data_IF_735602359951
#
_entry.id   IF_735602359951
#
_cell.length_a   1.000
_cell.length_b   1.000
_cell.length_c   1.000
_cell.angle_alpha   90.00
_cell.angle_beta   90.00
_cell.angle_gamma   90.00
#
_symmetry.space_group_name_H-M   'P 1'
#
loop_
_entity.id
_entity.type
_entity.pdbx_description
1 polymer ?
#
# COMPACT_ATOMS: atom_id res chain seq x y z
N UNK A 1 -9.61 20.76 7.57
CA UNK A 1 -9.22 19.64 6.41
C UNK A 1 -9.39 18.35 6.78
N UNK A 2 -10.41 18.08 5.15
CA UNK A 2 -10.80 16.60 5.20
C UNK A 2 -9.93 15.77 4.34
N UNK A 3 -9.37 14.42 4.62
CA UNK A 3 -8.75 13.54 3.96
C UNK A 3 -9.49 12.06 3.69
N UNK A 4 -9.13 11.84 2.58
CA UNK A 4 -8.96 10.06 2.65
C UNK A 4 -7.65 10.16 2.36
N UNK A 5 -7.81 8.75 3.21
CA UNK A 5 -6.48 7.50 3.26
C UNK A 5 -6.89 6.44 2.85
N UNK A 6 -6.25 5.71 1.93
CA UNK A 6 -5.57 4.50 1.83
C UNK A 6 -5.65 3.37 3.32
N UNK A 7 -6.33 2.55 3.65
CA UNK A 7 -6.02 1.84 4.60
C UNK A 7 -5.57 -0.01 4.18
N UNK A 8 -5.33 -0.48 5.02
CA UNK A 8 -4.73 -2.02 4.38
C UNK A 8 -5.01 -3.14 5.13
N UNK A 9 -5.74 -4.14 4.70
CA UNK A 9 -5.60 -4.88 5.72
C UNK A 9 -5.02 -6.42 5.45
N UNK A 10 -4.11 -6.97 6.35
CA UNK A 10 -3.44 -7.92 5.73
C UNK A 10 -3.73 -9.07 6.72
N UNK A 11 -3.64 -10.43 6.11
CA UNK A 11 -3.85 -11.45 7.09
C UNK A 11 -2.15 -12.03 7.83
N UNK A 12 -1.72 -11.39 8.51
CA UNK A 12 -0.40 -11.41 8.69
C UNK A 12 0.89 -11.16 8.32
N UNK A 13 0.60 -10.53 7.07
CA UNK A 13 1.39 -10.07 6.45
C UNK A 13 1.67 -8.49 6.07
N UNK A 14 1.30 -7.58 6.97
CA UNK A 14 1.35 -6.28 7.19
C UNK A 14 2.81 -5.75 7.14
N UNK A 15 3.57 -6.34 8.40
CA UNK A 15 4.66 -6.00 8.28
C UNK A 15 5.81 -5.65 6.89
N UNK A 16 5.97 -7.52 6.51
CA UNK A 16 6.10 -7.60 5.27
C UNK A 16 6.34 -6.65 4.24
N UNK A 17 4.33 -6.27 4.20
CA UNK A 17 3.70 -5.65 2.81
C UNK A 17 4.51 -3.97 2.91
N UNK A 18 4.33 -3.32 4.32
CA UNK A 18 4.85 -2.33 4.11
C UNK A 18 6.04 -1.85 3.95
N UNK A 19 6.70 -2.84 4.93
CA UNK A 19 8.46 -2.59 4.04
C UNK A 19 8.52 -2.52 3.12
N UNK A 20 7.77 -3.43 1.95
CA UNK A 20 7.94 -2.98 0.27
C UNK A 20 7.62 -1.92 0.13
N UNK A 21 6.13 -1.62 0.50
CA UNK A 21 6.02 -0.20 -0.19
C UNK A 21 6.73 1.04 0.22
N UNK A 22 7.46 0.85 1.66
CA UNK A 22 8.79 2.23 1.62
C UNK A 22 9.69 1.85 0.65
N UNK A 23 10.19 0.66 0.46
CA UNK A 23 11.10 0.25 -0.60
C UNK A 23 10.71 1.16 -1.89
N UNK A 24 9.62 0.90 -2.04
CA UNK A 24 9.14 1.34 -3.43
C UNK A 24 8.55 2.98 -3.26
N UNK A 25 8.34 3.37 -2.12
CA UNK A 25 7.85 4.51 -2.35
C UNK A 25 8.28 5.57 -1.48
N UNK A 26 9.17 5.50 -0.60
CA UNK A 26 10.02 5.76 0.35
C UNK A 26 9.47 6.50 1.26
N UNK A 27 9.90 7.11 2.80
CA UNK A 27 9.35 7.91 3.67
C UNK A 27 9.82 6.70 4.98
N UNK A 28 9.23 7.23 5.84
CA UNK A 28 8.89 6.65 7.18
C UNK A 28 7.78 6.07 7.37
N UNK A 29 8.25 5.03 8.21
CA UNK A 29 7.58 3.71 8.68
C UNK A 29 7.16 3.22 9.96
N UNK A 30 6.59 3.81 10.55
CA UNK A 30 5.71 3.54 11.92
C UNK A 30 5.02 2.11 11.63
N UNK A 31 5.58 1.12 12.58
CA UNK A 31 4.97 -0.06 13.18
C UNK A 31 4.37 -0.42 14.43
N UNK A 32 3.09 -0.05 14.98
CA UNK A 32 2.62 -0.86 16.22
C UNK A 32 2.38 -2.40 16.35
N UNK A 33 3.20 -3.18 17.00
CA UNK A 33 2.71 -4.57 17.32
C UNK A 33 1.14 -4.49 18.37
N UNK A 34 0.50 -5.78 18.09
CA UNK A 34 -0.70 -6.14 19.31
C UNK A 34 0.05 -6.13 20.71
N UNK A 35 1.11 -6.77 20.43
CA UNK A 35 2.12 -7.15 21.83
C UNK A 35 3.16 -6.17 22.46
N UNK A 36 2.97 -4.66 21.26
CA UNK A 36 3.50 -3.92 22.03
C UNK A 36 3.00 -2.99 22.82
N UNK A 37 1.05 -3.09 22.43
CA UNK A 37 -0.10 -2.30 22.90
C UNK A 37 -0.98 -2.47 23.94
N UNK A 38 -1.07 -1.83 24.34
CA UNK A 38 -2.15 -1.78 25.35
C UNK A 38 -3.20 -2.79 25.69
N UNK A 39 -3.49 -3.62 24.30
CA UNK A 39 -3.87 -4.52 23.78
C UNK A 39 -3.45 -6.16 24.05
N UNK A 40 -2.65 -5.78 24.61
CA UNK A 40 -1.50 -6.95 24.85
C UNK A 40 -2.02 -8.00 25.69
N UNK A 41 -2.49 -7.55 26.65
CA UNK A 41 -2.88 -8.60 28.29
C UNK A 41 -4.45 -9.03 27.61
N UNK A 42 -4.91 -8.19 26.54
CA UNK A 42 -6.08 -9.08 26.53
C UNK A 42 -6.69 -9.54 24.99
N UNK A 43 -5.26 -10.14 24.08
CA UNK A 43 -5.35 -10.79 23.13
C UNK A 43 -4.23 -12.36 23.64
N UNK A 44 -4.41 -13.58 22.36
CA UNK A 44 -3.86 -14.44 22.75
C UNK A 44 -2.50 -14.38 22.40
N UNK A 45 -1.27 -14.83 23.11
CA UNK A 45 -0.03 -14.69 22.68
C UNK A 45 -0.35 -15.00 21.51
N UNK A 46 -0.37 -15.93 20.21
CA UNK A 46 -0.56 -15.90 19.08
C UNK A 46 -0.59 -15.03 18.18
N UNK A 47 -1.30 -13.80 18.78
CA UNK A 47 -1.40 -12.55 18.42
C UNK A 47 -0.32 -11.45 18.54
N UNK A 48 0.54 -11.90 19.11
CA UNK A 48 0.95 -10.77 19.42
C UNK A 48 2.07 -10.25 18.37
N UNK A 49 2.79 -10.54 17.55
CA UNK A 49 3.51 -10.30 16.44
C UNK A 49 2.48 -9.81 15.44
N UNK A 50 1.11 -9.64 15.39
CA UNK A 50 0.83 -9.18 14.66
C UNK A 50 1.00 -7.58 14.86
N UNK A 51 0.06 -7.15 13.28
CA UNK A 51 0.38 -5.61 13.34
C UNK A 51 -0.94 -5.06 13.82
N UNK A 52 -1.12 -4.30 15.18
CA UNK A 52 -2.17 -3.20 15.06
C UNK A 52 -2.19 -2.27 14.49
N UNK A 53 -1.29 -1.33 14.05
CA UNK A 53 -1.02 -0.43 13.16
C UNK A 53 0.04 0.17 12.70
N UNK A 54 -0.08 0.18 11.00
CA UNK A 54 0.94 0.54 10.86
C UNK A 54 0.89 2.02 9.26
N UNK A 55 1.44 2.82 9.71
CA UNK A 55 1.20 4.28 9.03
C UNK A 55 3.04 4.48 8.03
N UNK A 56 2.71 4.42 6.84
CA UNK A 56 4.01 4.97 5.75
C UNK A 56 3.95 6.46 5.04
N UNK A 57 4.52 7.47 5.91
CA UNK A 57 4.30 8.24 5.35
C UNK A 57 5.52 8.97 4.49
N UNK A 58 5.28 9.90 3.49
CA UNK A 58 6.50 10.24 2.32
C UNK A 58 5.65 11.58 2.22
N UNK A 59 5.60 12.92 2.48
CA UNK A 59 5.06 14.27 2.48
C UNK A 59 3.42 14.18 2.54
N UNK A 60 2.99 14.22 1.17
CA UNK A 60 1.26 14.50 1.46
C UNK A 60 1.15 13.06 1.22
N UNK A 61 1.96 12.15 1.04
CA UNK A 61 1.21 10.14 1.09
C UNK A 61 1.22 9.76 1.80
N UNK A 62 0.44 9.00 2.38
CA UNK A 62 -0.01 8.41 3.59
C UNK A 62 -0.69 7.07 3.59
N UNK A 63 0.00 5.92 3.73
CA UNK A 63 -0.92 4.74 3.63
C UNK A 63 -0.59 4.17 4.89
N UNK A 64 -1.74 3.58 5.47
CA UNK A 64 -2.07 2.73 6.64
C UNK A 64 -2.53 1.79 6.26
N UNK A 65 -2.23 0.83 7.57
CA UNK A 65 -2.21 -1.13 7.54
C UNK A 65 -2.27 -1.72 8.76
N UNK A 66 -3.18 -2.40 8.68
CA UNK A 66 -2.90 -3.37 9.76
C UNK A 66 -3.16 -4.85 9.19
N UNK A 67 -3.20 -6.31 10.51
CA UNK A 67 -3.06 -7.18 10.25
C UNK A 67 -4.81 -7.52 11.48
N UNK A 68 -5.57 -6.51 11.09
CA UNK A 68 -6.80 -7.04 12.14
C UNK A 68 -7.84 -7.23 11.35
N UNK A 69 -8.02 -8.30 11.04
CA UNK A 69 -8.70 -9.21 10.29
C UNK A 69 -10.26 -8.76 10.36
N UNK A 70 -11.29 -8.53 10.31
CA UNK A 70 -12.91 -8.95 10.43
C UNK A 70 -13.38 -10.41 11.39
N UNK A 71 -14.20 -10.28 11.93
CA UNK A 71 -14.44 -11.86 12.88
C UNK A 71 -14.47 -12.68 11.48
N UNK A 72 -15.50 -12.04 10.40
CA UNK A 72 -15.76 -13.32 9.29
C UNK A 72 -15.06 -13.30 8.22
N UNK A 73 -13.39 -12.77 8.41
CA UNK A 73 -12.25 -13.49 7.51
C UNK A 73 -12.26 -12.07 6.85
N UNK A 74 -11.03 -11.98 6.36
CA UNK A 74 -10.44 -11.45 5.10
C UNK A 74 -10.96 -11.68 3.85
N UNK A 75 -11.71 -10.64 3.20
CA UNK A 75 -12.28 -11.18 1.82
C UNK A 75 -11.73 -9.84 1.33
N UNK A 76 -10.72 -10.15 0.01
CA UNK A 76 -10.54 -9.07 -1.20
C UNK A 76 -11.08 -8.88 -2.36
N UNK A 77 -11.48 -7.83 -2.75
CA UNK A 77 -12.14 -7.47 -3.82
C UNK A 77 -11.07 -7.26 -4.78
N UNK A 78 -11.82 -6.71 -6.13
CA UNK A 78 -11.28 -6.09 -7.26
C UNK A 78 -12.07 -4.70 -7.26
N UNK A 79 -12.63 -4.12 -6.95
CA UNK A 79 -13.42 -2.63 -6.78
C UNK A 79 -12.64 -0.95 -6.25
N UNK A 80 -11.87 -1.51 -5.39
CA UNK A 80 -10.50 -0.55 -5.06
C UNK A 80 -9.80 -0.52 -5.67
N UNK A 81 -8.97 0.56 -6.20
CA UNK A 81 -7.36 0.60 -6.32
C UNK A 81 -7.25 2.05 -5.57
N UNK A 82 -5.84 2.24 -5.61
CA UNK A 82 -4.57 3.00 -4.76
C UNK A 82 -4.28 3.62 -6.09
N UNK A 83 -4.37 4.87 -6.06
CA UNK A 83 -4.06 5.48 -7.52
C UNK A 83 -2.80 6.85 -6.83
N UNK A 84 -1.68 6.25 -7.49
CA UNK A 84 -0.36 6.85 -6.98
C UNK A 84 -0.32 8.54 -8.27
N UNK A 85 -0.15 9.83 -7.94
CA UNK A 85 0.40 10.70 -8.75
C UNK A 85 1.87 11.04 -8.41
N UNK A 86 2.39 10.52 -9.96
CA UNK A 86 4.08 11.24 -9.80
C UNK A 86 4.29 12.47 -10.04
N UNK A 87 5.37 12.98 -9.92
CA UNK A 87 5.47 14.21 -10.50
C UNK A 87 6.13 14.70 -11.39
N UNK A 88 7.27 13.12 -11.98
CA UNK A 88 7.69 13.16 -13.19
C UNK A 88 7.68 12.20 -13.82
N UNK A 89 8.12 11.71 -15.05
CA UNK A 89 8.67 10.17 -16.06
C UNK A 89 9.62 9.46 -15.59
N UNK A 90 10.56 10.02 -14.65
CA UNK A 90 11.42 9.31 -14.02
C UNK A 90 11.00 8.45 -12.73
N UNK A 91 10.36 9.28 -12.13
CA UNK A 91 9.34 8.41 -10.77
C UNK A 91 8.57 7.17 -11.04
N UNK A 92 7.85 7.76 -12.21
CA UNK A 92 6.70 6.79 -12.08
C UNK A 92 7.10 5.77 -13.19
N UNK A 93 8.24 5.40 -13.74
CA UNK A 93 8.93 4.66 -14.34
C UNK A 93 9.52 3.48 -13.13
N UNK A 94 10.40 4.27 -12.14
CA UNK A 94 10.93 3.61 -11.54
C UNK A 94 9.78 2.75 -10.36
N UNK A 95 8.89 3.72 -9.87
CA UNK A 95 7.87 3.33 -8.91
C UNK A 95 6.98 1.93 -9.46
N UNK A 96 6.92 2.28 -11.05
CA UNK A 96 5.90 0.94 -11.80
C UNK A 96 6.81 -0.26 -11.32
N UNK A 97 7.80 -0.26 -11.53
CA UNK A 97 9.07 -1.34 -12.06
C UNK A 97 8.96 -1.76 -10.55
N UNK A 98 9.51 -0.80 -9.38
CA UNK A 98 9.24 -1.95 -7.91
C UNK A 98 8.40 -2.03 -7.67
N UNK A 99 7.06 -1.58 -7.71
CA UNK A 99 5.66 -2.16 -7.48
C UNK A 99 5.30 -3.50 -7.72
N UNK A 100 5.46 -3.58 -9.16
CA UNK A 100 4.60 -4.65 -9.84
C UNK A 100 5.61 -5.80 -9.67
N UNK A 101 7.48 -5.54 -9.28
CA UNK A 101 7.93 -6.61 -9.02
C UNK A 101 7.14 -7.60 -7.83
N UNK A 102 7.43 -8.78 -8.48
CA UNK A 102 6.51 -10.19 -7.70
C UNK A 102 5.09 -10.10 -7.92
N UNK A 103 4.53 -9.41 -8.43
CA UNK A 103 2.85 -9.32 -9.15
C UNK A 103 2.92 -9.02 -10.52
N UNK A 104 2.14 -8.38 -10.81
CA UNK A 104 1.52 -8.24 -12.26
C UNK A 104 1.46 -6.81 -12.64
N UNK A 105 2.11 -6.54 -13.93
CA UNK A 105 1.86 -5.70 -14.83
C UNK A 105 0.51 -5.60 -15.69
N UNK A 106 -0.68 -4.89 -15.25
CA UNK A 106 -1.74 -5.14 -16.13
C UNK A 106 -2.00 -4.42 -17.03
N UNK A 107 -1.71 -3.21 -17.08
CA UNK A 107 -0.93 -1.98 -18.19
C UNK A 107 -0.06 -1.43 -18.45
N UNK A 108 0.82 -1.80 -18.86
CA UNK A 108 1.85 -1.03 -19.13
C UNK A 108 2.28 0.74 -19.22
N UNK A 109 2.85 1.59 -18.39
CA UNK A 109 2.98 2.95 -18.78
C UNK A 109 2.87 3.26 -20.30
N UNK A 110 1.55 4.45 -20.67
CA UNK A 110 1.40 4.67 -22.05
C UNK A 110 1.14 5.82 -21.59
N UNK A 111 1.28 6.93 -22.68
CA UNK A 111 0.50 8.80 -22.74
C UNK A 111 -0.96 8.13 -23.25
N UNK A 112 -1.55 8.22 -22.27
CA UNK A 112 -3.32 8.50 -22.56
C UNK A 112 -3.87 9.14 -23.19
N UNK A 113 -4.92 8.99 -23.67
CA UNK A 113 -5.52 10.13 -24.30
C UNK A 113 -5.98 11.22 -23.71
N UNK A 114 -5.80 11.66 -22.27
CA UNK A 114 -6.43 12.53 -21.48
C UNK A 114 -4.77 13.46 -20.66
N UNK A 115 -3.36 12.69 -21.88
CA UNK A 115 -2.46 13.82 -22.08
C UNK A 115 -1.68 12.86 -20.63
N UNK A 116 -1.67 12.18 -19.93
CA UNK A 116 -0.61 11.88 -19.11
C UNK A 116 -0.24 10.38 -19.22
N UNK A 117 0.95 10.43 -18.69
CA UNK A 117 1.59 8.83 -18.53
C UNK A 117 1.05 8.00 -17.56
N UNK A 118 0.06 6.71 -18.22
CA UNK A 118 -0.50 5.73 -17.31
C UNK A 118 -0.82 4.68 -17.28
N UNK A 119 -0.63 3.66 -16.29
CA UNK A 119 -0.49 2.39 -16.09
C UNK A 119 -1.14 1.98 -14.54
N UNK A 120 -1.17 0.66 -14.68
CA UNK A 120 -1.64 -0.34 -13.94
C UNK A 120 -1.26 -1.73 -13.54
N UNK A 121 -1.23 -1.68 -12.14
CA UNK A 121 -0.69 -3.13 -11.94
C UNK A 121 -1.17 -3.79 -10.65
N UNK A 122 -0.85 -4.84 -10.31
CA UNK A 122 -1.23 -5.38 -9.39
C UNK A 122 0.19 -6.16 -8.22
N UNK A 123 0.25 -5.76 -7.15
CA UNK A 123 1.50 -5.84 -6.83
C UNK A 123 1.51 -7.57 -5.51
N UNK A 124 2.53 -7.72 -5.42
CA UNK A 124 2.97 -9.10 -5.00
C UNK A 124 2.09 -9.78 -3.81
N UNK A 125 1.34 -8.45 -2.82
CA UNK A 125 0.07 -8.42 -2.20
C UNK A 125 -0.89 -8.71 -2.30
N UNK A 126 -1.40 -8.58 -3.80
CA UNK A 126 -2.58 -8.81 -4.44
C UNK A 126 -3.59 -7.06 -4.54
N UNK A 127 -2.66 -6.09 -3.92
CA UNK A 127 -3.35 -4.94 -4.23
C UNK A 127 -3.42 -4.19 -5.17
N UNK A 128 -4.11 -3.41 -5.86
CA UNK A 128 -4.18 -3.14 -7.26
C UNK A 128 -3.65 -1.51 -7.27
N UNK A 129 -2.99 -0.83 -8.27
CA UNK A 129 -2.17 0.36 -8.25
C UNK A 129 -2.77 1.01 -9.35
N UNK A 130 -3.12 2.12 -9.41
CA UNK A 130 -3.17 3.12 -11.05
C UNK A 130 -2.31 4.02 -10.83
N UNK A 131 -1.16 4.31 -11.58
CA UNK A 131 -0.03 5.22 -11.76
C UNK A 131 -0.76 6.32 -12.50
N UNK A 132 -0.08 7.60 -12.64
CA UNK A 132 0.01 8.30 -13.06
C UNK A 132 0.40 9.75 -12.85
N UNK A 133 1.09 10.41 -13.95
CA UNK A 133 1.76 11.73 -14.13
C UNK A 133 1.09 12.16 -15.24
N UNK A 134 0.90 13.65 -15.14
CA UNK A 134 1.21 14.52 -16.00
C UNK A 134 1.75 14.79 -16.72
N UNK A 135 2.11 14.96 -18.60
CA UNK A 135 3.21 14.82 -19.33
C UNK A 135 2.84 16.76 -19.36
N UNK A 136 4.08 17.15 -19.58
CA UNK A 136 4.23 19.10 -19.99
C UNK A 136 4.54 18.82 -20.57
#
# INVERSE_FOLDING_TARGET
MRTIQGYLTFNGSCKSAMEFYRSCLGGDLEIQKVGESPLAEKMPESMKDLVLHATLTNGSLQLMASDMVPESGLLKGNNVSLVLNCSDEEEIKTVYEKLSDGGKKDHPLEISFWGSLFGDLTDKYGNHWLLNCAIK
#
